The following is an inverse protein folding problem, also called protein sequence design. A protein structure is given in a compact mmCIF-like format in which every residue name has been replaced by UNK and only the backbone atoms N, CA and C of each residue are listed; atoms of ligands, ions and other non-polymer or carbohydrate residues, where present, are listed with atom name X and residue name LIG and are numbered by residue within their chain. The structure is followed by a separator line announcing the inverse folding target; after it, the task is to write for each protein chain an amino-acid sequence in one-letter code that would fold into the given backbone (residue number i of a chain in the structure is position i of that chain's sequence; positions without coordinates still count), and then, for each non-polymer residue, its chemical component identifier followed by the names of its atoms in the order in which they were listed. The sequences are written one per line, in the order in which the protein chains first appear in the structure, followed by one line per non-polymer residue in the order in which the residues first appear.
data_IF_142079252744
#
_entry.id   IF_142079252744
#
_cell.length_a   1.000
_cell.length_b   1.000
_cell.length_c   1.000
_cell.angle_alpha   90.00
_cell.angle_beta   90.00
_cell.angle_gamma   90.00
#
_symmetry.space_group_name_H-M   'P 1'
#
loop_
_entity.id
_entity.type
_entity.pdbx_description
1 polymer ?
#
# COMPACT_ATOMS: atom_id res chain seq x y z
N UNK A 1 40.55 -1.69 -8.84
CA UNK A 1 40.18 -2.95 -9.32
C UNK A 1 38.66 -2.51 -9.97
N UNK A 2 38.16 -2.63 -10.96
CA UNK A 2 37.17 -2.62 -11.53
C UNK A 2 35.81 -3.89 -11.23
N UNK A 3 34.72 -4.04 -10.64
CA UNK A 3 33.99 -5.26 -10.16
C UNK A 3 33.03 -5.11 -10.80
N UNK A 4 32.15 -5.89 -11.49
CA UNK A 4 30.57 -6.20 -11.89
C UNK A 4 29.92 -7.16 -10.79
N UNK A 5 29.15 -6.43 -10.25
CA UNK A 5 27.91 -7.10 -9.28
C UNK A 5 26.87 -6.87 -9.43
N UNK A 6 25.42 -8.02 -9.38
CA UNK A 6 24.65 -8.45 -9.46
C UNK A 6 23.78 -8.05 -8.46
N UNK A 7 23.05 -6.99 -7.75
CA UNK A 7 22.42 -7.05 -6.31
C UNK A 7 20.65 -6.60 -7.11
N UNK A 8 20.00 -7.12 -5.91
CA UNK A 8 18.32 -7.04 -6.14
C UNK A 8 18.18 -7.02 -4.63
N UNK A 9 17.15 -5.94 -4.88
CA UNK A 9 16.45 -5.24 -4.14
C UNK A 9 15.40 -4.32 -4.22
N UNK A 10 15.37 -3.17 -3.31
CA UNK A 10 14.30 -2.03 -3.35
C UNK A 10 15.30 -0.97 -4.13
N UNK A 11 14.64 -0.46 -5.25
CA UNK A 11 16.18 0.56 -5.49
C UNK A 11 14.99 1.99 -5.81
N UNK A 12 15.45 2.99 -5.86
CA UNK A 12 14.90 4.49 -6.10
C UNK A 12 15.10 5.08 -7.73
N UNK A 13 14.25 3.99 -8.54
CA UNK A 13 14.77 4.30 -10.24
C UNK A 13 13.88 5.47 -10.72
N UNK A 14 14.04 5.92 -11.64
CA UNK A 14 13.48 7.40 -12.31
C UNK A 14 12.41 6.67 -13.55
N UNK A 15 11.19 7.41 -13.10
CA UNK A 15 9.76 6.72 -13.78
C UNK A 15 10.21 6.45 -15.50
N UNK A 16 11.40 6.47 -16.04
CA UNK A 16 11.76 6.70 -17.81
C UNK A 16 11.88 5.30 -17.56
N UNK A 17 13.18 4.94 -16.71
CA UNK A 17 12.96 3.38 -16.36
C UNK A 17 12.62 2.84 -16.06
N UNK A 18 11.44 2.67 -14.96
CA UNK A 18 10.57 1.59 -15.17
C UNK A 18 9.40 1.86 -16.65
N UNK A 19 9.00 2.60 -17.44
CA UNK A 19 8.41 2.74 -18.30
C UNK A 19 9.07 2.25 -19.45
N UNK A 20 10.30 2.12 -19.50
CA UNK A 20 11.12 1.51 -20.51
C UNK A 20 10.85 0.00 -20.25
N UNK A 21 10.82 -0.24 -19.54
CA UNK A 21 10.76 -2.24 -19.13
C UNK A 21 9.43 -2.40 -18.92
N UNK A 22 8.52 -1.15 -18.44
CA UNK A 22 6.77 -1.58 -18.34
C UNK A 22 6.45 -0.92 -19.45
N UNK A 23 6.33 -0.75 -20.39
CA UNK A 23 5.69 0.03 -21.74
C UNK A 23 4.38 0.20 -21.25
N UNK A 24 3.34 -1.21 -20.91
CA UNK A 24 2.15 -1.59 -20.35
C UNK A 24 1.50 -0.62 -19.91
N UNK A 25 2.32 0.28 -18.81
CA UNK A 25 1.97 1.13 -17.49
C UNK A 25 1.14 2.40 -18.12
N UNK A 26 1.60 2.49 -19.56
CA UNK A 26 1.87 4.30 -20.21
C UNK A 26 0.10 4.53 -20.18
N UNK A 27 -0.71 3.77 -20.56
CA UNK A 27 -1.95 4.15 -20.64
C UNK A 27 -2.74 4.79 -19.73
N UNK A 28 -2.29 3.89 -18.65
CA UNK A 28 -2.65 4.17 -17.11
C UNK A 28 -2.35 5.38 -16.42
N UNK A 29 -1.37 5.73 -16.48
CA UNK A 29 -0.40 7.16 -15.92
C UNK A 29 -0.66 8.06 -16.83
N UNK A 30 -1.11 7.60 -17.97
CA UNK A 30 -1.83 8.54 -19.19
C UNK A 30 -3.28 9.14 -18.68
N UNK A 31 -4.05 8.36 -18.31
CA UNK A 31 -5.28 8.76 -17.56
C UNK A 31 -5.39 9.39 -16.63
N UNK A 32 -4.40 8.78 -15.61
CA UNK A 32 -4.44 9.90 -14.49
C UNK A 32 -3.92 10.95 -14.67
N UNK A 33 -2.68 11.00 -15.01
CA UNK A 33 -2.35 12.62 -15.81
C UNK A 33 -3.51 13.45 -16.30
N UNK A 34 -4.56 12.70 -17.22
CA UNK A 34 -5.71 13.39 -18.03
C UNK A 34 -6.77 14.05 -17.22
N UNK A 35 -6.93 13.08 -15.48
CA UNK A 35 -7.74 13.35 -14.75
C UNK A 35 -7.19 14.56 -13.58
N UNK A 36 -6.23 15.37 -14.05
CA UNK A 36 -5.31 16.26 -13.28
C UNK A 36 -4.95 15.61 -12.33
N UNK A 37 -4.37 14.63 -11.87
CA UNK A 37 -3.95 13.52 -11.25
C UNK A 37 -2.85 13.76 -11.26
N UNK A 38 -1.79 13.57 -10.20
CA UNK A 38 -0.43 13.27 -10.16
C UNK A 38 -0.06 11.79 -9.67
N UNK A 39 1.24 10.98 -10.00
CA UNK A 39 1.44 9.78 -9.70
C UNK A 39 2.69 9.64 -8.76
N UNK A 40 3.47 9.11 -8.32
CA UNK A 40 4.17 8.92 -8.25
C UNK A 40 4.94 7.21 -8.09
N UNK A 41 5.91 6.53 -8.54
CA UNK A 41 6.44 5.08 -8.47
C UNK A 41 7.10 5.13 -7.25
N UNK A 42 6.31 3.74 -6.83
CA UNK A 42 7.03 3.62 -5.45
C UNK A 42 7.64 1.99 -5.26
N UNK A 43 8.37 1.92 -4.00
CA UNK A 43 9.16 0.29 -4.01
C UNK A 43 9.06 -0.71 -5.00
N UNK A 44 10.21 0.19 -5.53
CA UNK A 44 10.70 -0.25 -6.87
C UNK A 44 11.24 -1.41 -6.55
N UNK A 45 10.79 -2.60 -6.52
CA UNK A 45 11.78 -4.24 -6.28
C UNK A 45 12.65 -4.60 -8.42
N UNK A 46 14.07 -4.68 -7.89
CA UNK A 46 14.57 -4.55 -9.21
C UNK A 46 15.80 -5.50 -9.20
N UNK A 47 16.19 -5.49 -10.03
CA UNK A 47 17.87 -6.20 -10.51
C UNK A 47 18.58 -5.42 -11.12
N UNK A 48 19.91 -4.97 -10.87
CA UNK A 48 20.48 -4.50 -11.54
C UNK A 48 21.79 -4.48 -11.62
N UNK A 49 22.60 -4.48 -12.25
CA UNK A 49 24.20 -4.93 -12.36
C UNK A 49 24.57 -3.29 -12.55
N UNK A 50 25.68 -3.03 -11.09
CA UNK A 50 26.82 -2.55 -10.79
C UNK A 50 28.08 -2.42 -11.27
N UNK A 51 29.25 -1.27 -11.45
CA UNK A 51 30.50 -1.85 -12.00
C UNK A 51 30.62 -0.75 -10.30
N UNK A 52 31.54 -1.60 -9.77
CA UNK A 52 32.37 -0.98 -8.39
C UNK A 52 33.75 -0.59 -8.80
N UNK A 53 34.34 0.40 -8.50
CA UNK A 53 35.63 0.21 -8.09
C UNK A 53 36.13 0.67 -6.78
N UNK A 54 36.80 -0.87 -6.23
CA UNK A 54 36.89 -0.78 -4.98
C UNK A 54 37.89 0.17 -4.41
N UNK A 55 38.70 0.66 -5.64
CA UNK A 55 39.89 1.41 -4.80
C UNK A 55 39.38 3.13 -4.80
N UNK A 56 38.19 3.51 -5.15
CA UNK A 56 37.41 4.74 -4.88
C UNK A 56 36.71 4.73 -4.06
N UNK A 57 35.30 3.35 -3.95
CA UNK A 57 34.93 3.29 -2.74
C UNK A 57 34.71 3.58 -1.52
N UNK A 58 33.82 5.24 -1.24
CA UNK A 58 33.59 5.11 0.31
C UNK A 58 32.83 4.44 0.47
N UNK A 59 32.70 3.82 1.51
CA UNK A 59 31.67 2.95 2.47
C UNK A 59 31.65 3.66 3.20
N UNK A 60 30.15 3.68 3.67
CA UNK A 60 30.20 4.45 5.54
C UNK A 60 28.71 3.27 5.81
N UNK A 61 29.52 2.65 7.38
CA UNK A 61 28.86 2.24 8.51
C UNK A 61 28.02 2.68 8.81
N UNK A 62 26.50 2.44 9.22
CA UNK A 62 25.59 2.74 9.82
C UNK A 62 25.33 1.78 11.02
N UNK A 63 25.28 1.53 12.06
CA UNK A 63 24.77 1.00 13.21
C UNK A 63 23.48 1.49 13.76
N UNK A 64 22.35 1.51 13.52
CA UNK A 64 21.05 1.77 13.89
C UNK A 64 20.62 0.68 15.31
N UNK A 65 20.70 1.02 15.94
CA UNK A 65 20.00 0.11 17.53
C UNK A 65 19.01 0.49 17.34
N UNK A 66 18.31 -0.75 18.72
CA UNK A 66 17.04 -1.53 18.52
C UNK A 66 16.19 -0.39 19.27
N UNK A 67 14.97 -0.29 18.28
CA UNK A 67 13.88 0.83 18.48
C UNK A 67 12.90 0.09 19.32
N UNK A 68 12.47 0.30 20.48
CA UNK A 68 11.25 -0.67 20.98
C UNK A 68 9.96 0.10 20.54
N UNK A 69 10.17 1.25 19.79
CA UNK A 69 9.19 1.45 19.21
C UNK A 69 8.12 1.46 17.55
N UNK A 70 9.50 0.54 17.05
CA UNK A 70 9.09 0.40 15.86
C UNK A 70 9.23 -0.84 15.68
N UNK A 71 9.03 -1.94 16.90
CA UNK A 71 8.95 -3.33 16.22
C UNK A 71 10.39 -4.06 16.04
N UNK A 72 11.25 -3.40 16.18
CA UNK A 72 12.62 -3.68 15.49
C UNK A 72 13.01 -4.18 16.89
N UNK A 73 13.12 -5.59 17.05
CA UNK A 73 13.86 -6.36 18.12
C UNK A 73 15.74 -6.33 18.15
N UNK A 74 15.61 -6.32 16.95
CA UNK A 74 17.22 -6.61 16.70
C UNK A 74 18.11 -4.90 16.52
N UNK A 75 19.14 -4.26 16.10
CA UNK A 75 20.00 -3.31 15.94
C UNK A 75 20.45 -3.85 14.03
N UNK A 76 20.28 -2.63 13.76
CA UNK A 76 20.56 -2.92 12.39
C UNK A 76 21.95 -2.07 11.45
N UNK A 77 22.87 -3.12 11.12
CA UNK A 77 23.91 -2.25 10.58
C UNK A 77 23.67 -2.32 8.90
N UNK A 78 23.70 -1.00 8.47
CA UNK A 78 23.42 -0.52 6.97
C UNK A 78 24.99 0.08 6.43
N UNK A 79 25.11 -0.58 5.49
CA UNK A 79 26.33 -0.27 4.62
C UNK A 79 25.81 0.17 3.50
N UNK A 80 26.14 1.95 3.24
CA UNK A 80 25.73 2.54 1.98
C UNK A 80 27.22 2.95 1.54
N UNK A 81 27.07 2.97 0.25
CA UNK A 81 28.25 3.36 -0.55
C UNK A 81 27.93 4.45 -1.80
N UNK A 82 28.75 5.41 -1.87
CA UNK A 82 28.56 6.51 -3.00
C UNK A 82 29.10 6.32 -3.95
N UNK A 83 27.93 5.71 -4.94
CA UNK A 83 28.76 5.05 -6.35
C UNK A 83 29.35 6.37 -7.68
N UNK A 84 28.78 7.51 -7.16
CA UNK A 84 29.42 8.31 -7.91
C UNK A 84 28.81 9.77 -8.84
N UNK A 85 28.80 10.61 -9.13
CA UNK A 85 27.90 11.81 -9.44
C UNK A 85 27.07 11.56 -11.14
N UNK A 86 27.75 10.59 -11.76
CA UNK A 86 26.84 10.89 -13.06
C UNK A 86 26.21 9.76 -13.20
N UNK A 87 24.78 9.77 -13.34
CA UNK A 87 23.99 8.80 -13.94
C UNK A 87 23.89 8.40 -15.34
N UNK A 88 24.10 7.21 -16.32
CA UNK A 88 24.10 6.19 -16.00
C UNK A 88 24.87 5.08 -16.25
N UNK A 89 26.14 5.33 -16.23
CA UNK A 89 27.63 4.50 -16.38
C UNK A 89 28.05 3.41 -15.65
N UNK A 90 27.14 3.10 -14.51
CA UNK A 90 27.98 2.80 -13.29
C UNK A 90 26.52 2.11 -12.48
N UNK A 91 25.67 2.17 -13.13
CA UNK A 91 24.40 0.77 -12.78
C UNK A 91 23.60 0.95 -13.94
N UNK A 92 23.21 -0.73 -14.27
CA UNK A 92 22.50 -0.85 -15.88
C UNK A 92 21.05 -1.53 -14.91
N UNK A 93 20.03 -1.64 -15.21
CA UNK A 93 18.94 -2.00 -14.60
C UNK A 93 18.66 -3.20 -15.63
N UNK A 94 18.29 -4.27 -14.94
CA UNK A 94 17.84 -5.33 -15.86
C UNK A 94 16.91 -6.24 -15.74
N UNK A 95 16.55 -5.90 -14.66
CA UNK A 95 14.80 -6.25 -14.38
C UNK A 95 14.20 -4.90 -13.60
N UNK A 96 12.79 -4.89 -13.64
CA UNK A 96 12.06 -4.39 -12.33
C UNK A 96 11.13 -5.26 -11.97
N UNK A 97 10.87 -5.93 -10.95
CA UNK A 97 10.00 -7.19 -10.66
C UNK A 97 8.70 -6.88 -10.14
N UNK A 98 8.42 -5.92 -9.73
CA UNK A 98 7.58 -5.45 -8.78
C UNK A 98 7.41 -3.52 -8.60
N UNK A 99 6.29 -3.00 -8.61
CA UNK A 99 6.43 -1.10 -7.99
C UNK A 99 5.02 -1.00 -7.78
N UNK A 100 5.15 0.23 -7.18
CA UNK A 100 3.81 0.24 -6.44
C UNK A 100 3.51 1.92 -7.36
N UNK A 101 2.00 2.15 -7.36
CA UNK A 101 1.81 3.90 -8.25
C UNK A 101 1.09 4.06 -6.60
N UNK A 102 1.46 5.26 -6.41
CA UNK A 102 0.75 6.43 -5.52
C UNK A 102 0.32 7.46 -6.20
N UNK A 103 -0.93 7.50 -6.34
CA UNK A 103 -2.16 8.61 -6.86
C UNK A 103 -2.17 9.65 -6.03
N UNK A 104 -1.71 10.97 -6.78
CA UNK A 104 -2.00 12.29 -5.66
C UNK A 104 -3.31 13.27 -6.26
N UNK A 105 -3.63 13.71 -5.59
CA UNK A 105 -5.14 14.71 -6.08
C UNK A 105 -4.50 16.20 -5.73
N UNK A 106 -4.89 16.91 -5.88
CA UNK A 106 -5.00 18.35 -5.89
C UNK A 106 -4.84 18.60 -4.32
N UNK A 107 -5.54 18.20 -3.04
CA UNK A 107 -5.64 18.90 -1.97
C UNK A 107 -4.90 17.41 -0.87
N UNK A 108 -4.97 16.19 -1.69
CA UNK A 108 -4.50 15.05 -1.12
C UNK A 108 -3.09 14.22 -1.63
N UNK A 109 -1.83 14.35 -1.05
CA UNK A 109 -0.59 13.84 -1.03
C UNK A 109 -0.81 12.22 -0.71
N UNK A 110 -0.47 11.84 -2.08
CA UNK A 110 -1.10 10.11 -2.17
C UNK A 110 -2.33 9.21 -1.63
N UNK A 111 -3.37 9.65 -2.13
CA UNK A 111 -4.88 9.24 -1.90
C UNK A 111 -5.18 7.84 -2.11
N UNK A 112 -4.65 7.20 -3.12
CA UNK A 112 -4.87 5.61 -3.44
C UNK A 112 -3.20 5.53 -3.84
N UNK A 113 -3.24 4.15 -2.79
CA UNK A 113 -2.02 3.46 -3.69
C UNK A 113 -2.33 1.67 -4.33
N UNK A 114 -1.48 2.21 -5.17
CA UNK A 114 -1.98 0.55 -6.58
C UNK A 114 -0.96 -0.40 -6.10
N UNK A 115 -1.02 -1.59 -6.55
CA UNK A 115 -0.57 -2.83 -7.28
C UNK A 115 -0.77 -3.12 -8.30
N UNK A 116 -0.33 -2.27 -9.68
CA UNK A 116 -0.38 -2.51 -11.02
C UNK A 116 -0.64 -3.76 -11.83
N UNK A 117 0.40 -4.96 -11.20
CA UNK A 117 0.64 -6.15 -11.77
C UNK A 117 -0.61 -7.09 -11.45
N UNK A 118 -1.14 -6.67 -9.83
CA UNK A 118 -1.67 -7.73 -8.86
C UNK A 118 -3.65 -6.62 -9.51
N UNK A 119 -3.57 -5.30 -10.10
CA UNK A 119 -4.85 -4.81 -10.07
C UNK A 119 -5.32 -4.77 -8.68
N UNK A 120 -4.35 -4.32 -7.88
CA UNK A 120 -4.59 -4.11 -6.39
C UNK A 120 -4.63 -2.79 -5.77
N UNK A 121 -5.62 -2.74 -5.29
CA UNK A 121 -5.91 -1.38 -4.58
C UNK A 121 -4.88 -1.63 -3.19
N UNK A 122 -3.61 -1.54 -2.81
CA UNK A 122 -2.83 -1.39 -1.09
C UNK A 122 -3.49 -0.53 -0.38
N UNK A 123 -3.61 0.39 -0.37
CA UNK A 123 -4.06 1.51 0.74
C UNK A 123 -4.97 2.76 0.13
N UNK A 124 -6.22 3.11 1.00
CA UNK A 124 -6.78 4.39 0.39
C UNK A 124 -6.54 5.00 1.60
N UNK A 125 -6.02 6.31 1.14
CA UNK A 125 -5.58 6.96 2.46
C UNK A 125 -7.15 8.27 3.67
N UNK A 126 -7.06 7.16 4.64
CA UNK A 126 -8.11 7.75 5.62
C UNK A 126 -7.57 9.38 5.98
N UNK A 127 -8.17 10.52 5.22
CA UNK A 127 -8.25 11.85 5.21
C UNK A 127 -9.16 12.14 6.73
N UNK A 128 -9.90 11.39 7.28
CA UNK A 128 -10.99 12.15 8.23
C UNK A 128 -10.79 11.37 9.46
N UNK A 129 -9.40 10.60 9.25
CA UNK A 129 -8.91 10.11 11.25
C UNK A 129 -8.00 11.21 11.72
N UNK A 130 -8.06 12.32 10.94
CA UNK A 130 -6.95 13.61 11.63
C UNK A 130 -7.48 14.30 12.76
N UNK A 131 -7.27 14.19 14.13
CA UNK A 131 -7.92 15.04 15.62
C UNK A 131 -8.55 16.66 15.11
N UNK A 132 -8.44 17.25 14.15
CA UNK A 132 -8.84 18.11 13.97
C UNK A 132 -10.09 18.51 13.29
N UNK A 133 -11.13 19.07 13.88
CA UNK A 133 -12.51 19.27 13.58
C UNK A 133 -12.80 19.11 12.13
N UNK A 134 -13.99 18.82 11.58
CA UNK A 134 -14.18 18.28 10.14
C UNK A 134 -14.29 19.98 9.10
N UNK A 135 -13.09 20.31 8.64
CA UNK A 135 -13.19 21.20 7.76
C UNK A 135 -13.56 21.31 6.42
N UNK A 136 -14.06 22.28 5.84
CA UNK A 136 -14.45 21.65 4.25
C UNK A 136 -13.82 21.56 3.44
N UNK A 137 -12.18 22.05 3.81
CA UNK A 137 -10.85 21.25 3.23
C UNK A 137 -10.70 20.02 3.35
N UNK A 138 -11.04 19.03 4.47
CA UNK A 138 -11.17 17.79 4.72
C UNK A 138 -12.10 17.02 4.09
N UNK A 139 -13.91 17.92 3.83
CA UNK A 139 -14.09 17.02 2.70
C UNK A 139 -13.75 17.27 1.78
N UNK A 140 -13.08 18.19 1.10
CA UNK A 140 -12.65 18.28 -0.76
C UNK A 140 -12.08 17.31 -0.47
N UNK A 141 -10.82 17.04 0.19
CA UNK A 141 -9.98 15.98 0.60
C UNK A 141 -10.49 14.41 0.54
N UNK A 142 -11.75 14.26 1.48
CA UNK A 142 -12.15 12.91 1.15
C UNK A 142 -12.79 12.74 -0.31
N UNK A 143 -13.45 13.45 -0.90
CA UNK A 143 -14.35 13.46 -2.11
C UNK A 143 -12.86 13.39 -3.49
N UNK A 144 -12.09 13.81 -3.16
CA UNK A 144 -11.17 13.70 -4.01
C UNK A 144 -10.38 11.95 -4.21
N UNK A 145 -10.38 11.72 -2.81
CA UNK A 145 -10.08 10.16 -2.08
C UNK A 145 -10.99 9.31 -3.09
N UNK A 146 -12.10 9.45 -2.62
CA UNK A 146 -13.37 8.56 -3.24
C UNK A 146 -13.24 8.95 -4.35
N UNK A 147 -12.88 9.84 -5.32
CA UNK A 147 -13.09 9.86 -7.02
C UNK A 147 -11.80 8.83 -7.43
N UNK A 148 -11.06 9.04 -6.60
CA UNK A 148 -9.76 8.19 -7.34
C UNK A 148 -10.17 6.78 -7.13
N UNK A 149 -10.65 6.33 -5.89
CA UNK A 149 -11.16 4.94 -5.36
C UNK A 149 -11.96 4.39 -6.09
N UNK A 150 -13.36 5.33 -6.61
CA UNK A 150 -14.16 4.74 -7.46
C UNK A 150 -13.92 4.90 -8.76
N UNK A 151 -13.02 5.80 -9.09
CA UNK A 151 -12.10 5.32 -10.63
C UNK A 151 -11.17 4.01 -10.81
N UNK A 152 -10.92 3.77 -9.99
CA UNK A 152 -10.21 2.55 -10.15
C UNK A 152 -10.64 0.98 -9.84
N UNK A 153 -12.01 1.14 -9.14
CA UNK A 153 -12.34 0.00 -8.48
C UNK A 153 -13.42 -0.31 -9.47
N UNK A 154 -14.76 0.56 -10.05
CA UNK A 154 -15.56 0.76 -11.24
C UNK A 154 -14.96 0.87 -12.64
N UNK A 155 -14.27 1.93 -12.92
CA UNK A 155 -13.53 1.69 -14.31
C UNK A 155 -12.64 1.05 -14.90
N UNK A 156 -11.52 0.89 -13.70
CA UNK A 156 -10.26 0.08 -13.85
C UNK A 156 -10.52 -1.43 -13.48
N UNK A 157 -11.13 -1.23 -12.91
CA UNK A 157 -11.57 -3.16 -12.06
C UNK A 157 -10.79 -3.38 -11.37
N UNK A 158 -9.68 -2.61 -10.36
CA UNK A 158 -9.02 -3.05 -9.56
C UNK A 158 -9.60 -3.15 -8.35
N UNK A 159 -9.74 -4.53 -7.31
CA UNK A 159 -9.76 -4.75 -6.16
C UNK A 159 -8.67 -4.67 -4.80
N UNK A 160 -9.87 -4.27 -3.74
CA UNK A 160 -9.19 -4.25 -2.79
C UNK A 160 -8.07 -5.17 -2.13
N UNK A 161 -6.98 -4.84 -1.99
CA UNK A 161 -5.90 -6.15 -1.44
C UNK A 161 -6.03 -6.75 0.12
N UNK A 162 -6.85 -6.11 0.75
CA UNK A 162 -7.39 -6.80 2.05
C UNK A 162 -8.97 -6.08 2.60
N UNK A 163 -9.11 -6.78 3.51
CA UNK A 163 -10.31 -5.94 4.74
C UNK A 163 -10.29 -4.16 5.10
N UNK A 164 -8.90 -4.16 5.32
CA UNK A 164 -8.78 -2.65 5.77
C UNK A 164 -9.03 -1.33 4.57
N UNK A 165 -9.00 -2.33 3.08
CA UNK A 165 -9.21 -0.80 2.27
C UNK A 165 -10.62 -1.07 1.72
N UNK A 166 -11.54 -2.41 2.10
CA UNK A 166 -12.86 -2.13 1.94
C UNK A 166 -13.04 -1.36 3.55
N UNK A 167 -12.86 -1.14 4.07
CA UNK A 167 -13.41 -0.76 5.33
C UNK A 167 -12.91 0.96 5.03
N UNK A 168 -11.98 1.14 4.79
CA UNK A 168 -11.64 2.63 4.08
C UNK A 168 -12.63 3.05 2.89
N UNK A 169 -12.66 2.53 2.10
CA UNK A 169 -13.43 3.00 0.63
C UNK A 169 -15.19 3.01 0.81
N UNK A 170 -15.81 2.16 2.21
CA UNK A 170 -17.23 1.70 2.73
C UNK A 170 -17.40 3.47 3.28
N UNK A 171 -16.47 3.85 4.13
CA UNK A 171 -16.52 5.26 4.46
C UNK A 171 -16.46 5.91 3.52
N UNK A 172 -16.22 6.22 3.07
CA UNK A 172 -16.06 7.21 1.70
C UNK A 172 -17.85 7.05 1.21
N UNK A 173 -17.87 5.71 0.82
CA UNK A 173 -19.43 5.51 -0.01
C UNK A 173 -20.60 5.94 0.89
N UNK A 174 -20.43 5.62 2.35
CA UNK A 174 -21.25 6.25 3.02
C UNK A 174 -21.48 7.89 3.35
N UNK A 175 -19.90 8.04 2.92
CA UNK A 175 -20.08 9.53 3.27
C UNK A 175 -20.39 9.99 2.14
N UNK A 176 -20.48 9.42 1.28
CA UNK A 176 -20.74 10.68 -0.69
C UNK A 176 -22.40 9.63 -1.19
N UNK A 177 -22.38 8.94 -0.96
CA UNK A 177 -23.39 8.03 -2.01
C UNK A 177 -24.36 7.66 -0.82
N UNK A 178 -24.34 7.40 0.39
CA UNK A 178 -25.13 7.03 1.40
C UNK A 178 -26.08 6.15 1.03
N UNK A 179 -25.41 4.87 1.19
CA UNK A 179 -26.40 3.61 0.26
C UNK A 179 -27.15 3.35 1.44
N UNK A 180 -28.42 2.28 0.96
CA UNK A 180 -28.56 1.41 2.54
C UNK A 180 -28.00 0.69 2.68
N UNK A 181 -27.97 0.55 4.09
CA UNK A 181 -27.44 -0.13 4.87
C UNK A 181 -28.00 -0.99 6.21
N UNK A 182 -27.94 -2.16 6.27
CA UNK A 182 -28.56 -2.97 7.65
C UNK A 182 -27.00 -3.43 8.18
N UNK A 183 -27.60 -3.50 9.66
CA UNK A 183 -26.29 -4.94 10.82
C UNK A 183 -27.43 -6.36 10.49
N UNK A 184 -26.17 -6.99 10.56
CA UNK A 184 -26.16 -8.26 10.66
C UNK A 184 -25.73 -9.14 11.98
N UNK A 185 -25.91 -9.33 12.85
CA UNK A 185 -25.95 -10.61 13.78
C UNK A 185 -25.61 -11.63 13.55
N UNK A 186 -24.45 -12.25 13.51
CA UNK A 186 -23.92 -13.53 13.11
C UNK A 186 -23.45 -14.48 15.30
N UNK A 187 -24.42 -15.32 15.21
CA UNK A 187 -24.06 -16.34 16.65
C UNK A 187 -23.75 -17.72 15.87
N UNK A 188 -22.39 -17.99 16.64
CA UNK A 188 -21.85 -18.98 15.88
C UNK A 188 -21.30 -20.38 17.10
N UNK A 189 -21.56 -21.29 16.45
CA UNK A 189 -21.33 -22.52 17.50
C UNK A 189 -20.11 -23.22 17.26
N UNK A 190 -18.51 -23.13 17.76
CA UNK A 190 -17.77 -24.02 17.28
C UNK A 190 -18.51 -26.00 17.24
N UNK A 191 -18.45 -26.53 15.88
CA UNK A 191 -18.67 -27.78 16.62
C UNK A 191 -17.07 -28.97 16.55
N UNK A 192 -15.98 -28.26 15.49
CA UNK A 192 -14.56 -29.08 15.35
C UNK A 192 -13.57 -28.05 15.59
N UNK A 193 -13.06 -28.22 16.91
CA UNK A 193 -12.07 -26.41 17.12
C UNK A 193 -10.38 -26.29 15.95
N UNK A 194 -10.08 -27.73 15.95
CA UNK A 194 -9.32 -27.68 14.58
C UNK A 194 -9.44 -27.34 13.46
N UNK A 195 -11.06 -27.09 12.88
CA UNK A 195 -11.56 -26.14 11.82
C UNK A 195 -11.76 -24.83 11.69
N UNK A 196 -11.15 -24.64 13.19
CA UNK A 196 -11.57 -23.06 13.09
C UNK A 196 -10.84 -22.08 12.80
N UNK A 197 -10.83 -21.25 11.63
CA UNK A 197 -9.63 -20.66 11.40
C UNK A 197 -9.66 -19.22 12.45
N UNK A 198 -8.34 -18.84 12.29
CA UNK A 198 -7.52 -17.34 12.86
C UNK A 198 -9.07 -16.15 12.98
N UNK A 199 -9.29 -15.41 14.08
CA UNK A 199 -9.95 -14.21 13.72
C UNK A 199 -9.75 -13.36 12.52
N UNK A 200 -8.30 -13.31 12.38
CA UNK A 200 -7.91 -12.38 11.32
C UNK A 200 -8.55 -13.02 9.85
N UNK A 201 -8.49 -14.56 9.22
CA UNK A 201 -8.62 -15.34 8.34
C UNK A 201 -10.31 -15.03 8.22
N UNK A 202 -11.02 -15.57 9.16
CA UNK A 202 -12.64 -15.41 9.23
C UNK A 202 -13.02 -13.50 8.71
N UNK A 203 -12.29 -12.88 9.62
CA UNK A 203 -12.37 -11.19 9.22
C UNK A 203 -12.44 -11.11 7.73
N UNK A 204 -11.25 -11.72 7.08
CA UNK A 204 -10.53 -11.39 5.82
C UNK A 204 -12.28 -11.95 4.68
N UNK A 205 -11.94 -13.72 5.03
CA UNK A 205 -13.46 -14.36 4.44
C UNK A 205 -14.60 -13.60 4.34
N UNK A 206 -15.40 -13.55 5.57
CA UNK A 206 -16.30 -12.85 5.86
C UNK A 206 -16.22 -11.45 4.38
N UNK A 207 -15.64 -10.67 5.10
CA UNK A 207 -15.12 -9.19 4.01
C UNK A 207 -15.26 -9.53 2.44
N UNK A 208 -14.07 -10.28 2.31
CA UNK A 208 -14.53 -10.85 0.87
C UNK A 208 -15.68 -11.54 -0.02
N UNK A 209 -16.68 -12.61 1.25
CA UNK A 209 -17.59 -12.93 1.36
C UNK A 209 -18.99 -11.74 0.57
N UNK A 210 -19.12 -11.04 1.73
CA UNK A 210 -19.81 -10.16 1.28
C UNK A 210 -19.34 -9.04 0.24
N UNK A 211 -18.21 -8.47 -0.18
CA UNK A 211 -17.60 -7.77 -1.49
C UNK A 211 -18.19 -8.31 -2.69
N UNK A 212 -17.71 -9.23 -2.64
CA UNK A 212 -17.66 -10.69 -4.10
C UNK A 212 -19.30 -10.19 -4.23
N UNK A 213 -20.48 -9.83 -3.70
CA UNK A 213 -22.08 -10.14 -3.51
C UNK A 213 -22.63 -8.43 -3.58
N UNK A 214 -21.48 -7.35 -4.12
CA UNK A 214 -21.83 -6.19 -4.24
C UNK A 214 -22.22 -5.36 -2.57
N UNK A 215 -21.46 -6.19 -1.56
CA UNK A 215 -21.50 -5.27 -0.09
C UNK A 215 -20.46 -4.98 0.87
N UNK A 216 -20.28 -3.72 0.86
CA UNK A 216 -19.12 -3.30 1.61
C UNK A 216 -19.47 -3.67 3.29
N UNK A 217 -18.51 -4.84 4.17
CA UNK A 217 -18.76 -5.28 4.97
C UNK A 217 -17.80 -4.31 6.27
N UNK A 218 -17.88 -3.95 7.22
CA UNK A 218 -17.20 -3.79 8.61
C UNK A 218 -17.76 -3.99 9.93
N UNK A 219 -16.81 -4.85 10.38
CA UNK A 219 -16.90 -5.55 11.60
C UNK A 219 -17.35 -4.35 12.94
N UNK A 220 -18.09 -4.23 13.51
CA UNK A 220 -18.27 -3.39 14.85
C UNK A 220 -16.81 -3.92 15.64
N UNK A 221 -16.08 -3.21 16.39
CA UNK A 221 -15.47 -3.65 17.61
C UNK A 221 -16.18 -2.86 18.94
N UNK A 222 -16.41 -4.04 19.07
CA UNK A 222 -16.76 -3.41 20.87
C UNK A 222 -15.70 -2.40 21.60
N UNK A 223 -16.60 -1.31 22.02
CA UNK A 223 -15.46 -0.07 22.46
C UNK A 223 -15.40 -0.80 23.87
N UNK A 224 -15.50 -1.94 24.59
CA UNK A 224 -15.47 -2.03 25.86
C UNK A 224 -14.43 -3.28 26.06
N UNK A 225 -13.65 -3.35 25.34
CA UNK A 225 -12.99 -4.79 25.37
C UNK A 225 -11.13 -4.51 25.27
N UNK A 226 -10.95 -3.39 25.76
CA UNK A 226 -9.34 -3.45 26.62
C UNK A 226 -8.84 -4.51 27.29
N UNK A 227 -9.95 -5.06 28.07
CA UNK A 227 -9.53 -5.83 29.19
C UNK A 227 -9.57 -7.46 29.24
N UNK A 228 -9.72 -7.82 27.49
CA UNK A 228 -9.79 -9.17 26.68
C UNK A 228 -9.09 -9.85 26.50
N UNK A 229 -7.22 -9.06 26.26
CA UNK A 229 -6.38 -9.72 26.64
C UNK A 229 -5.39 -11.19 26.80
N UNK A 230 -6.77 -11.52 27.52
CA UNK A 230 -6.57 -12.88 27.82
C UNK A 230 -7.47 -14.17 27.63
N UNK A 231 -7.87 -14.52 26.11
CA UNK A 231 -8.83 -14.78 26.51
C UNK A 231 -8.82 -15.82 24.82
N UNK A 232 -8.58 -17.44 24.82
CA UNK A 232 -8.36 -18.03 23.55
C UNK A 232 -9.31 -18.05 22.76
N UNK A 233 -9.32 -18.49 21.17
CA UNK A 233 -9.71 -17.87 20.31
C UNK A 233 -10.74 -17.56 19.87
N UNK A 234 -10.96 -16.04 19.33
CA UNK A 234 -11.94 -15.80 18.41
C UNK A 234 -12.99 -14.76 19.67
N UNK A 235 -12.65 -13.36 20.09
CA UNK A 235 -13.56 -12.68 20.69
C UNK A 235 -15.14 -12.46 19.88
#
# INVERSE_FOLDING_TARGET
MVYTVKLKGKFDLKEKDVVELHPWIKPLLGEIKKKGWKYRILNIDAEVLVELNLDKLKLTLNYHPPRIDEFNEEGIYEISAELGSEPPTVMKILSIERFDIGISTKHCLCAVEIDPFEKKIKRIWDVLWSFDKESPKKLAEAREVYEVAKWLIEEKGFKPADDHVVEDYKKLIDLFEKPYGFTLTLELTVKDENKVPSWEELKRELCNFFYERGLLAELKRDKGTLSNLFRKPIP
#
